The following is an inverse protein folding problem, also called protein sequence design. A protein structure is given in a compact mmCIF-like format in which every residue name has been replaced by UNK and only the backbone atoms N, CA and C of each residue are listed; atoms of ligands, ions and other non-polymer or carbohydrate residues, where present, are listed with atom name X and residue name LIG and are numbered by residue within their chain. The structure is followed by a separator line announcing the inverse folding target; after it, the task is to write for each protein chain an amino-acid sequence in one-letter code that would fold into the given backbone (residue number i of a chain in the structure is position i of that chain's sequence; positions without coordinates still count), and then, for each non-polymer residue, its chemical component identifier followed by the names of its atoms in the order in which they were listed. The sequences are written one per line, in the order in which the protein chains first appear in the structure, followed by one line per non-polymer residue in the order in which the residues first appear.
data_IF_541155440787
#
_entry.id   IF_541155440787
#
_cell.length_a   1.000
_cell.length_b   1.000
_cell.length_c   1.000
_cell.angle_alpha   90.00
_cell.angle_beta   90.00
_cell.angle_gamma   90.00
#
_symmetry.space_group_name_H-M   'P 1'
#
loop_
_entity.id
_entity.type
_entity.pdbx_description
1 polymer ?
#
# COMPACT_ATOMS: atom_id res chain seq x y z
N UNK A 1 0.77 4.77 16.41
CA UNK A 1 1.84 5.96 16.18
C UNK A 1 3.07 4.97 17.54
N UNK A 2 4.13 4.25 17.07
CA UNK A 2 5.04 3.17 17.92
C UNK A 2 6.17 3.98 18.72
N UNK A 3 6.90 4.92 18.15
CA UNK A 3 7.86 5.31 18.81
C UNK A 3 7.58 7.20 19.43
N UNK A 4 6.52 7.67 18.86
CA UNK A 4 6.18 8.91 19.33
C UNK A 4 6.78 10.09 18.25
N UNK A 5 7.66 10.03 17.67
CA UNK A 5 8.42 10.60 16.87
C UNK A 5 7.76 12.09 16.40
N UNK A 6 6.53 11.60 16.09
CA UNK A 6 5.57 12.92 15.30
C UNK A 6 4.71 12.91 14.30
N UNK A 7 4.23 13.90 13.17
CA UNK A 7 3.43 13.69 12.45
C UNK A 7 4.11 13.67 11.08
N UNK A 8 3.86 12.87 10.06
CA UNK A 8 5.03 13.92 8.91
C UNK A 8 3.63 14.42 8.20
N UNK A 9 4.47 15.51 7.84
CA UNK A 9 3.45 16.47 6.86
C UNK A 9 3.22 16.51 5.27
N UNK A 10 2.52 14.97 5.19
CA UNK A 10 2.70 14.63 3.84
C UNK A 10 2.55 15.63 2.42
N UNK A 11 1.22 16.47 2.82
CA UNK A 11 0.53 17.07 1.96
C UNK A 11 1.41 18.44 1.67
N UNK A 12 2.09 19.18 2.72
CA UNK A 12 2.99 19.89 2.74
C UNK A 12 4.20 19.94 1.49
N UNK A 13 4.31 18.66 1.72
CA UNK A 13 6.01 18.33 1.43
C UNK A 13 5.90 17.75 0.20
N UNK A 14 4.35 17.76 -0.62
CA UNK A 14 3.60 16.65 -1.46
C UNK A 14 3.70 18.42 -2.66
N UNK A 15 3.20 19.52 -1.85
CA UNK A 15 2.41 20.41 -2.47
C UNK A 15 3.16 21.60 -2.68
N UNK A 16 4.30 21.34 -2.14
CA UNK A 16 5.38 22.79 -2.23
C UNK A 16 5.90 22.95 -3.66
N UNK A 17 6.43 24.18 -3.92
CA UNK A 17 6.65 24.89 -5.25
C UNK A 17 8.21 23.82 -5.92
N UNK A 18 8.86 23.24 -4.52
CA UNK A 18 9.51 22.26 -5.24
C UNK A 18 9.27 20.51 -4.15
N UNK A 19 8.18 20.05 -5.05
CA UNK A 19 7.87 18.97 -4.30
C UNK A 19 8.93 17.56 -3.72
N UNK A 20 8.88 17.23 -2.53
CA UNK A 20 9.71 16.09 -1.97
C UNK A 20 9.13 14.49 -2.81
N UNK A 21 10.21 13.73 -3.26
CA UNK A 21 9.62 12.12 -3.62
C UNK A 21 9.76 12.11 -2.90
N UNK A 22 8.27 11.23 -1.81
CA UNK A 22 8.34 10.30 -0.67
C UNK A 22 7.95 8.72 -1.55
N UNK A 23 8.31 8.43 -0.58
CA UNK A 23 7.93 6.61 -0.42
C UNK A 23 7.51 6.23 0.84
N UNK A 24 6.70 5.13 0.96
CA UNK A 24 6.14 4.81 1.91
C UNK A 24 7.05 3.56 2.36
N UNK A 25 7.24 3.46 3.66
CA UNK A 25 8.64 2.04 4.14
C UNK A 25 7.61 1.75 5.40
N UNK A 26 8.13 0.36 5.90
CA UNK A 26 7.75 -0.18 6.80
C UNK A 26 8.54 -0.09 7.98
N UNK A 27 9.64 0.22 7.88
CA UNK A 27 11.01 0.90 9.02
C UNK A 27 11.08 -0.22 10.21
N UNK A 28 11.20 -1.95 9.78
CA UNK A 28 10.93 -2.94 10.43
C UNK A 28 11.80 -2.81 11.59
N UNK A 29 11.39 -2.47 12.83
CA UNK A 29 12.36 -2.53 13.75
C UNK A 29 12.05 -1.14 14.55
N UNK A 30 12.04 -0.19 14.32
CA UNK A 30 10.66 0.71 14.37
C UNK A 30 9.29 0.64 14.24
N UNK A 31 8.70 -0.14 13.52
CA UNK A 31 8.06 -0.41 12.82
C UNK A 31 7.17 -1.59 12.96
N UNK A 32 6.34 -2.01 13.56
CA UNK A 32 5.70 -3.91 13.76
C UNK A 32 5.29 -4.20 13.12
N UNK A 33 5.46 -4.36 11.39
CA UNK A 33 4.62 -5.00 10.30
C UNK A 33 5.66 -5.04 9.27
N UNK A 34 5.39 -5.93 8.35
CA UNK A 34 5.96 -6.19 6.99
C UNK A 34 4.80 -5.79 5.70
N UNK A 35 3.49 -5.62 6.19
CA UNK A 35 2.35 -5.12 5.64
C UNK A 35 2.69 -3.68 4.70
N UNK A 36 2.73 -3.48 3.34
CA UNK A 36 2.76 -2.57 2.93
C UNK A 36 1.09 -1.87 3.10
N UNK A 37 0.03 -2.93 3.39
CA UNK A 37 -1.29 -2.29 3.79
C UNK A 37 -1.56 -2.02 4.90
N UNK A 38 -0.38 -2.67 5.85
CA UNK A 38 -0.32 -1.97 7.30
C UNK A 38 0.24 -0.76 7.77
N UNK A 39 1.23 -0.51 6.58
CA UNK A 39 1.82 0.93 6.77
C UNK A 39 1.67 1.94 6.19
N UNK A 40 0.44 1.43 5.01
CA UNK A 40 -0.35 2.76 4.55
C UNK A 40 -1.77 3.31 5.29
N UNK A 41 -2.03 2.35 6.41
CA UNK A 41 -3.20 2.49 7.40
C UNK A 41 -3.02 3.53 7.95
N UNK A 42 -1.87 2.93 8.65
CA UNK A 42 -0.90 4.19 9.74
C UNK A 42 -0.72 5.45 9.42
N UNK A 43 0.05 5.70 7.91
CA UNK A 43 -0.04 6.51 7.10
C UNK A 43 -1.29 7.75 7.06
N UNK A 44 -2.38 6.70 6.68
CA UNK A 44 -3.76 7.37 6.53
C UNK A 44 -4.25 7.89 7.56
N UNK A 45 -3.62 7.16 8.91
CA UNK A 45 -4.05 7.96 10.30
C UNK A 45 -3.37 9.24 10.78
N UNK A 46 -2.29 9.38 10.13
CA UNK A 46 -1.27 10.43 10.19
C UNK A 46 -1.88 11.55 9.53
N UNK A 47 -1.81 11.12 8.24
CA UNK A 47 -2.43 12.37 7.32
C UNK A 47 -3.90 12.45 8.02
N UNK A 48 -4.44 12.11 8.10
CA UNK A 48 -5.51 12.27 8.93
C UNK A 48 -5.40 13.38 10.33
N UNK A 49 -4.70 13.47 11.05
CA UNK A 49 -4.53 13.25 12.29
C UNK A 49 -3.69 15.03 12.11
N UNK A 50 -3.31 15.15 10.67
CA UNK A 50 -2.95 16.32 10.51
C UNK A 50 -4.01 17.21 9.48
N UNK A 51 -5.14 16.93 9.51
CA UNK A 51 -6.39 17.54 9.06
C UNK A 51 -6.54 17.52 7.56
N UNK A 52 -5.58 16.53 7.15
CA UNK A 52 -5.63 15.97 5.80
C UNK A 52 -6.51 15.09 5.38
N UNK A 53 -6.53 14.71 3.94
CA UNK A 53 -7.12 13.25 3.51
C UNK A 53 -6.22 12.59 2.24
N UNK A 54 -6.16 11.58 2.64
CA UNK A 54 -5.66 10.85 1.27
C UNK A 54 -6.47 9.62 0.70
N UNK A 55 -6.86 9.55 -0.45
CA UNK A 55 -7.79 8.88 -0.81
C UNK A 55 -7.27 7.16 -1.44
N UNK A 56 -8.05 6.59 -1.35
CA UNK A 56 -7.64 5.24 -1.55
C UNK A 56 -6.60 5.23 -3.01
N UNK A 57 -7.44 5.57 -4.13
CA UNK A 57 -6.20 5.46 -5.20
C UNK A 57 -4.90 6.22 -5.17
N UNK A 58 -4.82 7.33 -3.97
CA UNK A 58 -3.50 7.81 -3.84
C UNK A 58 -2.90 6.99 -2.86
N UNK A 59 -3.28 6.06 -2.15
CA UNK A 59 -2.74 5.33 -1.02
C UNK A 59 -2.05 4.25 -2.05
N UNK A 60 -2.74 3.61 -2.82
CA UNK A 60 -2.41 2.55 -3.48
C UNK A 60 -1.34 2.83 -4.98
N UNK A 61 -1.75 4.06 -5.39
CA UNK A 61 -0.70 4.45 -5.88
C UNK A 61 0.81 4.91 -5.39
N UNK A 62 0.58 5.49 -4.02
CA UNK A 62 1.46 5.32 -3.22
C UNK A 62 2.49 3.93 -2.59
N UNK A 63 1.81 3.23 -2.82
CA UNK A 63 2.05 2.35 -2.71
C UNK A 63 2.86 1.59 -3.46
N UNK A 64 2.63 1.48 -5.10
CA UNK A 64 2.76 0.65 -6.06
C UNK A 64 4.01 2.19 -7.00
N UNK A 65 3.53 2.54 -7.86
CA UNK A 65 3.74 3.53 -9.04
C UNK A 65 4.64 4.59 -8.13
N UNK A 66 3.90 5.02 -7.45
CA UNK A 66 4.60 6.59 -6.10
C UNK A 66 6.09 5.82 -5.43
N UNK A 67 5.88 4.65 -5.09
CA UNK A 67 7.26 4.14 -4.60
C UNK A 67 8.46 4.08 -5.41
N UNK A 68 8.14 3.19 -7.04
CA UNK A 68 8.41 3.15 -7.80
C UNK A 68 9.56 4.05 -8.60
N UNK A 69 8.52 5.21 -8.29
CA UNK A 69 9.03 6.79 -8.68
C UNK A 69 9.82 7.40 -7.66
N UNK A 70 9.91 7.15 -6.60
CA UNK A 70 10.67 7.69 -5.40
C UNK A 70 12.19 7.09 -5.43
N UNK A 71 11.82 5.88 -5.70
CA UNK A 71 13.13 4.74 -5.88
C UNK A 71 13.75 4.90 -7.22
N UNK A 72 13.49 5.71 -8.46
CA UNK A 72 13.92 5.61 -9.23
C UNK A 72 14.20 4.42 -10.27
N UNK A 73 12.92 3.75 -9.69
CA UNK A 73 12.77 2.09 -10.60
C UNK A 73 11.62 1.96 -11.49
N UNK A 74 11.02 3.01 -11.16
CA UNK A 74 9.58 3.42 -12.16
C UNK A 74 9.70 2.77 -13.76
N UNK A 75 10.55 2.73 -14.09
CA UNK A 75 10.65 2.26 -16.03
C UNK A 75 11.10 0.49 -15.74
N UNK A 76 11.00 -0.32 -14.32
CA UNK A 76 11.17 -1.74 -14.35
C UNK A 76 9.62 -2.55 -13.26
N UNK A 77 9.19 -1.27 -12.39
CA UNK A 77 8.18 -1.96 -11.45
C UNK A 77 7.10 -0.88 -11.21
N UNK A 78 6.40 -1.30 -10.74
CA UNK A 78 5.32 -0.56 -9.94
C UNK A 78 3.83 -0.08 -11.07
N UNK A 79 3.76 -0.63 -11.99
CA UNK A 79 2.82 -0.84 -13.29
C UNK A 79 2.45 -1.98 -13.98
N UNK A 80 1.25 -2.34 -14.39
CA UNK A 80 1.10 -3.91 -15.19
C UNK A 80 1.29 -3.70 -16.65
N UNK A 81 2.12 -2.46 -17.46
CA UNK A 81 2.40 -2.55 -18.45
C UNK A 81 3.34 -3.51 -18.87
N UNK A 82 2.94 -3.38 -20.66
CA UNK A 82 3.68 -3.75 -21.17
C UNK A 82 5.58 -4.18 -21.08
N UNK A 83 6.45 -4.61 -21.02
CA UNK A 83 7.91 -4.40 -20.55
C UNK A 83 8.17 -3.77 -19.54
N UNK A 84 7.29 -3.76 -18.24
CA UNK A 84 7.51 -3.95 -17.07
C UNK A 84 8.10 -5.39 -16.29
N UNK A 85 8.75 -5.53 -15.15
CA UNK A 85 8.82 -6.44 -14.50
C UNK A 85 7.44 -6.94 -13.97
N UNK A 86 7.48 -8.14 -14.18
CA UNK A 86 6.20 -9.06 -13.47
C UNK A 86 6.46 -9.08 -12.40
N UNK A 87 6.38 -8.18 -11.46
CA UNK A 87 6.35 -8.15 -9.89
C UNK A 87 4.88 -7.68 -9.44
N UNK A 88 4.13 -8.86 -9.25
CA UNK A 88 2.43 -8.71 -9.14
C UNK A 88 2.23 -8.92 -7.83
N UNK A 89 1.23 -8.57 -7.17
CA UNK A 89 0.79 -8.98 -6.08
C UNK A 89 -1.00 -9.66 -6.12
N UNK A 90 -1.23 -10.70 -5.93
CA UNK A 90 -2.63 -10.38 -5.81
C UNK A 90 -3.38 -10.51 -4.65
N UNK A 91 -4.22 -10.01 -4.64
CA UNK A 91 -5.47 -9.37 -3.22
C UNK A 91 -6.50 -9.96 -3.43
N UNK A 92 -6.99 -10.61 -1.90
CA UNK A 92 -8.13 -11.09 -2.10
C UNK A 92 -8.89 -9.88 -0.65
N UNK A 93 -9.69 -9.09 -0.81
CA UNK A 93 -10.80 -8.23 -0.56
C UNK A 93 -12.03 -8.83 0.36
N UNK A 94 -12.03 -10.18 0.18
CA UNK A 94 -12.53 -11.07 1.08
C UNK A 94 -11.94 -11.81 2.05
N UNK A 95 -10.81 -12.00 2.41
CA UNK A 95 -9.69 -12.67 2.83
C UNK A 95 -10.23 -13.23 4.50
N UNK A 96 -10.98 -12.22 5.08
CA UNK A 96 -11.42 -12.64 6.53
C UNK A 96 -12.73 -12.42 6.42
N UNK A 97 -13.33 -12.76 7.94
CA UNK A 97 -14.86 -12.79 8.08
C UNK A 97 -14.89 -11.36 8.20
N UNK A 98 -14.39 -10.38 8.44
CA UNK A 98 -14.42 -8.84 8.81
C UNK A 98 -14.08 -8.25 7.55
N UNK A 99 -13.45 -8.77 6.39
CA UNK A 99 -13.48 -7.80 5.08
C UNK A 99 -14.76 -8.58 4.57
N UNK A 100 -15.00 -9.67 4.42
CA UNK A 100 -16.00 -10.07 3.88
C UNK A 100 -17.44 -9.42 4.42
N UNK A 101 -17.57 -9.29 5.43
CA UNK A 101 -18.77 -7.94 6.01
C UNK A 101 -18.95 -6.79 5.78
N UNK A 102 -17.64 -6.56 5.51
CA UNK A 102 -17.36 -4.78 4.89
C UNK A 102 -17.51 -5.16 3.02
N UNK A 103 -17.00 -6.06 2.67
CA UNK A 103 -17.39 -6.26 1.20
C UNK A 103 -19.01 -6.22 0.67
N UNK A 104 -19.89 -6.58 1.43
CA UNK A 104 -20.97 -6.87 1.50
C UNK A 104 -22.02 -5.51 0.89
N UNK A 105 -21.32 -4.68 1.15
CA UNK A 105 -21.63 -3.06 0.83
C UNK A 105 -20.74 -2.24 0.46
N UNK A 106 -20.25 -2.75 -0.34
CA UNK A 106 -18.49 -1.85 -1.01
C UNK A 106 -19.38 -2.34 -2.41
N UNK A 107 -19.78 -1.21 -3.23
CA UNK A 107 -19.75 -1.26 -4.47
C UNK A 107 -19.33 -0.35 -6.09
N UNK A 108 -17.72 0.65 -4.99
CA UNK A 108 -16.92 0.99 -5.53
C UNK A 108 -15.67 0.49 -5.60
N UNK A 109 -14.61 0.57 -6.31
CA UNK A 109 -13.01 0.00 -6.24
C UNK A 109 -12.69 0.96 -5.30
N UNK A 110 -12.88 2.37 -4.94
CA UNK A 110 -12.33 2.77 -4.28
C UNK A 110 -13.38 2.20 -2.51
N UNK A 111 -13.63 1.97 -2.33
CA UNK A 111 -14.16 1.20 -1.47
C UNK A 111 -13.75 -0.17 -0.60
N UNK A 112 -13.37 -0.91 -2.05
CA UNK A 112 -12.71 -2.43 -1.96
C UNK A 112 -11.03 -2.16 -1.53
N UNK A 113 -10.82 -0.74 -2.59
CA UNK A 113 -9.20 -0.62 -1.89
C UNK A 113 -9.70 -0.10 -0.33
N UNK A 114 -10.17 0.64 0.20
CA UNK A 114 -10.17 1.06 1.58
C UNK A 114 -10.34 -0.03 2.32
N UNK A 115 -11.13 -1.26 1.89
CA UNK A 115 -11.19 -1.96 2.55
C UNK A 115 -9.89 -3.11 2.78
N UNK A 116 -9.49 -3.01 1.61
CA UNK A 116 -8.18 -3.64 2.04
C UNK A 116 -6.99 -2.92 2.45
N UNK A 117 -7.21 -1.82 2.44
CA UNK A 117 -5.97 -1.14 3.25
C UNK A 117 -6.16 -0.96 4.54
N UNK A 118 -7.60 -0.69 5.30
CA UNK A 118 -7.37 -1.02 6.71
C UNK A 118 -7.81 -2.04 7.32
N UNK A 119 -8.23 -3.41 6.40
CA UNK A 119 -8.70 -4.26 7.17
C UNK A 119 -7.94 -5.40 6.53
N UNK A 120 -6.98 -5.72 5.69
CA UNK A 120 -6.00 -6.31 4.93
C UNK A 120 -4.88 -6.76 5.98
N UNK A 121 -4.44 -7.91 5.83
CA UNK A 121 -2.84 -8.12 6.49
C UNK A 121 -2.55 -9.38 5.42
N UNK A 122 -1.62 -10.32 6.08
CA UNK A 122 -0.98 -11.18 4.84
C UNK A 122 -1.89 -12.08 4.57
N UNK A 123 -3.00 -12.68 5.14
CA UNK A 123 -3.93 -13.47 4.69
C UNK A 123 -4.79 -12.74 3.21
N UNK A 124 -5.29 -11.09 2.42
CA UNK A 124 -5.50 -10.31 1.77
C UNK A 124 -4.45 -11.06 0.96
N UNK A 125 -2.91 -11.33 1.16
CA UNK A 125 -2.43 -11.91 0.01
C UNK A 125 -2.85 -13.08 -0.52
N UNK A 126 -2.96 -12.83 -1.73
CA UNK A 126 -3.43 -14.57 -2.31
C UNK A 126 -2.22 -15.28 -3.20
N UNK A 127 -1.52 -14.38 -3.75
CA UNK A 127 -0.32 -14.81 -4.28
C UNK A 127 0.75 -13.49 -4.75
N UNK A 128 1.77 -13.87 -4.71
CA UNK A 128 2.88 -13.42 -5.30
C UNK A 128 3.55 -13.75 -6.41
N UNK A 129 3.53 -12.59 -7.56
CA UNK A 129 4.88 -13.36 -8.22
C UNK A 129 5.85 -11.84 -8.78
N UNK A 130 7.13 -12.91 -8.97
CA UNK A 130 8.28 -11.80 -9.10
C UNK A 130 8.95 -12.34 -10.49
N UNK A 131 9.36 -11.63 -11.11
CA UNK A 131 9.55 -11.82 -12.36
C UNK A 131 8.67 -12.62 -13.21
N UNK A 132 7.56 -12.54 -12.87
CA UNK A 132 6.20 -13.71 -13.38
C UNK A 132 6.41 -14.83 -13.03
N UNK A 133 6.92 -15.73 -11.89
CA UNK A 133 6.89 -16.14 -11.45
C UNK A 133 6.44 -16.75 -10.01
N UNK A 134 5.77 -17.57 -9.84
CA UNK A 134 4.48 -17.89 -8.80
C UNK A 134 5.44 -18.27 -7.97
N UNK A 135 5.89 -17.34 -6.36
CA UNK A 135 6.50 -17.80 -5.24
C UNK A 135 6.02 -17.86 -4.02
N UNK A 136 4.76 -17.19 -3.64
CA UNK A 136 3.96 -17.46 -2.55
C UNK A 136 3.30 -19.26 -2.64
N UNK A 137 2.70 -19.69 -3.72
CA UNK A 137 2.80 -20.96 -3.32
C UNK A 137 4.18 -21.91 -3.52
N UNK A 138 4.46 -21.42 -4.45
CA UNK A 138 5.80 -22.19 -4.57
C UNK A 138 6.78 -22.43 -2.70
N UNK A 139 6.55 -21.28 -2.52
CA UNK A 139 6.97 -21.60 -0.57
C UNK A 139 6.27 -21.75 0.40
N UNK A 140 5.07 -22.95 -0.09
CA UNK A 140 4.20 -23.51 0.64
C UNK A 140 4.61 -24.97 0.69
N UNK A 141 5.58 -25.50 0.10
CA UNK A 141 6.32 -26.88 0.40
C UNK A 141 6.96 -27.29 1.55
#
# INVERSE_FOLDING_TARGET
LFLGSGLFDYQRYRRREKPLRIATATDVGGGTNYSMLRTMDEGYKVIALNGEKLNPFQSFWQLTRGNAEALSIVEKVGTLDQGSDADIVVLDARATPAMRLRMETADTLAEELFVLQTLGDDRAVREVYVAGRAVKTDMAV
#
